data_IF_723998998340
#
_entry.id   IF_723998998340
#
_cell.length_a   1.000
_cell.length_b   1.000
_cell.length_c   1.000
_cell.angle_alpha   90.00
_cell.angle_beta   90.00
_cell.angle_gamma   90.00
#
_symmetry.space_group_name_H-M   'P 1'
#
loop_
_entity.id
_entity.type
_entity.pdbx_description
1 polymer ?
#
# COMPACT_ATOMS: atom_id res chain seq x y z
N UNK A 1 62.64 -17.10 2.13
CA UNK A 1 61.97 -17.86 0.87
C UNK A 1 62.02 -15.94 0.39
N UNK A 2 62.67 -15.89 -1.14
CA UNK A 2 62.45 -14.52 -1.72
C UNK A 2 61.63 -14.32 -2.54
N UNK A 3 60.34 -13.57 -1.98
CA UNK A 3 59.25 -12.74 -3.01
C UNK A 3 60.01 -11.81 -3.75
N UNK A 4 60.26 -12.50 -4.79
CA UNK A 4 60.50 -11.63 -6.01
C UNK A 4 59.11 -10.95 -6.88
N UNK A 5 58.33 -10.39 -5.89
CA UNK A 5 57.15 -9.84 -6.60
C UNK A 5 57.17 -8.50 -6.81
N UNK A 6 56.99 -7.90 -7.98
CA UNK A 6 57.23 -6.48 -8.56
C UNK A 6 56.07 -6.06 -7.94
N UNK A 7 55.89 -4.87 -7.39
CA UNK A 7 54.71 -3.93 -6.75
C UNK A 7 54.10 -3.25 -7.71
N UNK A 8 53.84 -3.62 -9.15
CA UNK A 8 53.50 -3.17 -10.36
C UNK A 8 53.31 -4.13 -11.22
N UNK A 9 52.76 -5.48 -10.93
CA UNK A 9 52.81 -6.15 -12.35
C UNK A 9 51.74 -7.75 -10.68
N UNK A 10 50.26 -8.24 -11.55
CA UNK A 10 49.69 -9.00 -11.13
C UNK A 10 50.68 -10.07 -11.04
N UNK A 11 50.34 -11.09 -10.20
CA UNK A 11 50.98 -12.29 -9.88
C UNK A 11 50.03 -13.48 -10.58
N UNK A 12 50.60 -14.64 -11.45
CA UNK A 12 49.29 -15.50 -12.01
C UNK A 12 49.15 -16.67 -10.89
N UNK A 13 47.97 -16.43 -10.40
CA UNK A 13 47.85 -18.08 -9.70
C UNK A 13 48.07 -19.09 -10.11
N UNK A 14 48.66 -19.81 -11.12
CA UNK A 14 49.37 -20.96 -11.46
C UNK A 14 48.15 -22.26 -11.15
N UNK A 15 48.99 -23.24 -12.14
CA UNK A 15 47.90 -24.23 -12.38
C UNK A 15 46.86 -24.29 -12.90
N UNK A 16 46.05 -23.37 -13.70
CA UNK A 16 44.86 -23.06 -14.07
C UNK A 16 43.87 -22.81 -12.93
N UNK A 17 44.19 -22.29 -12.17
CA UNK A 17 43.33 -21.38 -10.99
C UNK A 17 43.04 -20.28 -11.31
N UNK A 18 42.25 -19.67 -10.58
CA UNK A 18 41.71 -18.11 -11.07
C UNK A 18 41.04 -17.08 -9.85
N UNK A 19 40.90 -16.04 -9.93
CA UNK A 19 40.18 -15.23 -8.90
C UNK A 19 38.97 -15.23 -9.09
N UNK A 20 37.90 -15.41 -8.39
CA UNK A 20 37.02 -14.88 -8.64
C UNK A 20 35.74 -13.33 -9.55
N UNK A 21 36.63 -12.28 -8.50
CA UNK A 21 36.73 -11.23 -9.29
C UNK A 21 38.12 -10.54 -9.33
N UNK A 22 38.26 -9.46 -10.25
CA UNK A 22 39.49 -8.80 -10.02
C UNK A 22 39.94 -8.04 -9.18
N UNK A 23 41.84 -7.60 -9.02
CA UNK A 23 42.12 -6.63 -8.02
C UNK A 23 42.13 -7.94 -6.33
N UNK A 24 42.06 -9.00 -6.82
CA UNK A 24 42.74 -10.12 -6.12
C UNK A 24 43.93 -9.46 -5.30
N UNK A 25 44.02 -9.82 -4.02
CA UNK A 25 45.43 -9.48 -3.05
C UNK A 25 46.20 -10.29 -2.34
N UNK A 26 45.57 -11.12 -2.70
CA UNK A 26 46.08 -12.86 -1.90
C UNK A 26 46.11 -13.99 -2.81
N UNK A 27 47.49 -14.75 -2.70
CA UNK A 27 47.43 -16.18 -3.37
C UNK A 27 45.93 -17.22 -2.61
N UNK A 28 45.38 -16.79 -1.65
CA UNK A 28 44.54 -17.54 -0.83
C UNK A 28 43.41 -17.32 -1.99
N UNK A 29 42.84 -16.26 -2.26
CA UNK A 29 42.04 -16.00 -3.72
C UNK A 29 42.31 -17.07 -4.95
N UNK A 30 42.89 -17.31 -5.21
CA UNK A 30 43.22 -18.43 -6.39
C UNK A 30 42.53 -19.79 -6.19
N UNK A 31 41.43 -20.50 -6.42
CA UNK A 31 40.98 -21.26 -6.56
C UNK A 31 40.95 -21.65 -7.87
N UNK A 32 40.24 -23.14 -7.69
CA UNK A 32 40.05 -24.29 -8.96
C UNK A 32 39.32 -24.21 -9.27
N UNK A 33 38.67 -23.79 -10.43
CA UNK A 33 37.29 -23.95 -11.04
C UNK A 33 36.24 -25.02 -10.94
N UNK A 34 35.18 -24.76 -10.44
CA UNK A 34 34.11 -25.65 -10.10
C UNK A 34 33.28 -26.50 -11.59
N UNK A 35 33.27 -27.33 -11.26
CA UNK A 35 32.21 -27.79 -12.35
C UNK A 35 31.01 -27.42 -12.43
N UNK A 36 30.03 -27.98 -12.94
CA UNK A 36 28.46 -27.11 -12.93
C UNK A 36 27.93 -27.98 -12.20
N UNK A 37 26.82 -27.34 -11.24
CA UNK A 37 26.20 -27.93 -10.02
C UNK A 37 27.28 -27.94 -8.73
N UNK A 38 28.09 -27.09 -8.94
CA UNK A 38 28.93 -27.10 -7.37
C UNK A 38 29.92 -25.72 -7.45
N UNK A 39 30.04 -24.81 -6.32
CA UNK A 39 30.31 -23.73 -6.17
C UNK A 39 31.88 -23.98 -5.20
N UNK A 40 32.46 -23.30 -4.81
CA UNK A 40 33.79 -22.73 -4.28
C UNK A 40 33.07 -22.46 -2.43
N UNK A 41 33.64 -23.55 -1.73
CA UNK A 41 33.49 -22.84 -0.19
C UNK A 41 34.08 -22.63 0.11
N UNK A 42 34.06 -20.94 0.60
CA UNK A 42 34.67 -20.33 1.30
C UNK A 42 35.79 -20.86 2.59
N UNK A 43 35.25 -21.70 3.08
CA UNK A 43 35.38 -22.26 4.51
C UNK A 43 36.58 -23.14 4.56
N UNK A 44 36.57 -23.81 3.09
CA UNK A 44 37.57 -24.79 2.29
C UNK A 44 38.36 -24.54 1.68
N UNK A 45 38.26 -23.73 0.80
CA UNK A 45 38.52 -23.43 -0.39
C UNK A 45 38.50 -24.86 -1.23
N UNK A 46 37.33 -25.53 -1.74
CA UNK A 46 37.23 -26.98 -2.42
C UNK A 46 35.72 -26.57 -2.88
N UNK A 47 35.78 -27.15 -3.86
CA UNK A 47 34.40 -27.27 -4.51
C UNK A 47 33.17 -28.32 -3.81
N UNK A 48 31.93 -27.43 -3.39
CA UNK A 48 30.77 -28.44 -2.87
C UNK A 48 29.75 -28.14 -3.87
N UNK A 49 29.18 -29.10 -3.76
CA UNK A 49 27.54 -29.45 -4.22
C UNK A 49 26.93 -28.19 -4.32
N UNK A 50 25.91 -27.30 -4.93
CA UNK A 50 24.73 -26.60 -5.18
C UNK A 50 23.68 -27.60 -4.03
N UNK A 51 23.31 -25.90 -3.39
CA UNK A 51 22.76 -26.64 -2.06
C UNK A 51 21.21 -26.64 -2.88
N UNK A 52 20.08 -27.29 -2.43
CA UNK A 52 18.66 -27.77 -2.46
C UNK A 52 18.36 -25.87 -2.66
N UNK A 53 17.42 -25.59 -3.90
CA UNK A 53 17.28 -24.98 -4.59
C UNK A 53 17.86 -23.72 -5.46
N UNK A 54 19.50 -24.13 -5.52
CA UNK A 54 20.20 -23.58 -6.39
C UNK A 54 20.61 -24.13 -7.60
N UNK A 55 21.52 -23.80 -8.81
CA UNK A 55 22.06 -24.43 -9.75
C UNK A 55 23.17 -23.74 -10.03
N UNK A 56 23.78 -24.59 -10.94
CA UNK A 56 24.93 -23.97 -11.37
C UNK A 56 25.62 -24.23 -12.51
N UNK A 57 25.72 -23.50 -13.79
CA UNK A 57 25.52 -24.17 -15.16
C UNK A 57 26.73 -24.28 -16.41
N UNK A 58 27.82 -23.28 -15.75
CA UNK A 58 28.89 -23.20 -15.97
C UNK A 58 30.43 -23.83 -15.13
N UNK A 59 31.47 -23.65 -15.91
CA UNK A 59 32.57 -24.33 -15.43
C UNK A 59 33.47 -23.40 -14.78
N UNK A 60 33.48 -22.70 -13.95
CA UNK A 60 33.68 -21.17 -13.11
C UNK A 60 34.27 -21.50 -11.09
N UNK A 61 34.62 -20.67 -10.88
CA UNK A 61 34.84 -20.47 -9.36
C UNK A 61 33.49 -19.75 -8.74
N UNK A 62 32.51 -18.89 -9.39
CA UNK A 62 31.60 -18.68 -9.58
C UNK A 62 30.24 -18.94 -8.23
N UNK A 63 29.46 -18.17 -7.86
CA UNK A 63 28.62 -19.05 -6.59
C UNK A 63 27.26 -19.73 -7.81
N UNK A 64 26.89 -20.59 -6.82
CA UNK A 64 25.43 -21.20 -7.29
C UNK A 64 24.29 -20.43 -7.34
N UNK A 65 23.82 -20.07 -8.40
CA UNK A 65 22.44 -19.67 -9.17
C UNK A 65 21.05 -19.97 -8.05
N UNK A 66 20.61 -18.98 -7.65
CA UNK A 66 19.59 -19.35 -6.26
C UNK A 66 18.11 -19.19 -7.81
N UNK A 67 17.29 -20.97 -7.14
CA UNK A 67 16.28 -20.73 -8.03
C UNK A 67 15.31 -19.80 -7.98
N UNK A 68 14.64 -18.89 -8.81
CA UNK A 68 13.53 -18.43 -9.00
C UNK A 68 12.11 -18.09 -8.47
N UNK A 69 11.16 -17.20 -8.11
CA UNK A 69 10.04 -17.19 -7.38
C UNK A 69 9.86 -18.39 -6.60
N UNK A 70 10.42 -19.08 -6.03
CA UNK A 70 9.49 -19.60 -4.94
C UNK A 70 9.62 -21.17 -5.82
N UNK A 71 10.30 -21.69 -6.57
CA UNK A 71 10.72 -22.96 -7.24
C UNK A 71 12.02 -23.31 -6.48
N UNK A 72 11.69 -24.89 -6.28
CA UNK A 72 13.04 -25.59 -6.01
C UNK A 72 13.71 -27.03 -7.11
N UNK A 73 14.73 -27.12 -6.27
CA UNK A 73 15.64 -28.11 -7.04
C UNK A 73 15.08 -29.60 -6.02
N UNK A 74 14.97 -30.64 -7.20
CA UNK A 74 15.44 -32.05 -6.24
C UNK A 74 16.17 -32.49 -5.36
N UNK A 75 17.30 -32.20 -5.43
CA UNK A 75 18.44 -32.18 -4.96
C UNK A 75 19.44 -31.17 -4.73
N UNK A 76 20.63 -31.29 -3.95
CA UNK A 76 22.35 -30.96 -4.19
C UNK A 76 22.36 -30.83 -5.42
N UNK A 77 23.18 -30.14 -5.74
CA UNK A 77 24.14 -30.09 -7.42
C UNK A 77 23.88 -29.74 -8.52
N UNK A 78 22.31 -29.54 -8.65
CA UNK A 78 21.39 -28.82 -9.57
C UNK A 78 22.85 -28.12 -10.51
N UNK A 79 22.57 -28.71 -12.02
CA UNK A 79 23.28 -27.90 -13.15
C UNK A 79 22.53 -27.08 -14.55
N UNK A 80 21.11 -26.88 -14.29
CA UNK A 80 20.63 -26.08 -15.16
C UNK A 80 19.62 -25.51 -14.21
N UNK A 81 19.12 -24.41 -15.06
CA UNK A 81 17.93 -23.80 -14.16
C UNK A 81 16.68 -23.99 -14.62
N UNK A 82 16.96 -25.22 -15.50
CA UNK A 82 15.57 -26.05 -14.99
C UNK A 82 15.03 -27.25 -14.52
N UNK A 83 15.91 -27.64 -13.76
CA UNK A 83 16.56 -28.29 -12.49
C UNK A 83 15.13 -27.55 -11.56
N UNK A 84 14.90 -26.41 -11.47
CA UNK A 84 14.63 -25.06 -10.57
C UNK A 84 12.79 -25.68 -10.93
N UNK A 85 12.30 -26.86 -10.79
CA UNK A 85 10.82 -27.05 -11.25
C UNK A 85 9.81 -27.57 -10.20
N UNK A 86 10.41 -27.75 -9.32
CA UNK A 86 9.60 -28.22 -7.76
C UNK A 86 9.04 -26.24 -7.19
N UNK A 87 7.65 -26.71 -6.88
CA UNK A 87 7.16 -26.00 -6.08
C UNK A 87 7.13 -25.67 -4.34
N UNK A 88 7.64 -24.49 -4.12
CA UNK A 88 8.60 -24.04 -2.79
C UNK A 88 7.51 -23.44 -2.51
N UNK A 89 6.06 -23.82 -1.46
CA UNK A 89 5.71 -22.62 -0.73
C UNK A 89 6.58 -22.68 0.96
N UNK A 90 6.88 -21.25 1.26
CA UNK A 90 7.39 -21.41 2.87
C UNK A 90 6.26 -21.29 3.38
N UNK A 91 6.76 -21.22 4.75
CA UNK A 91 6.24 -21.54 5.93
C UNK A 91 5.27 -20.16 6.04
N UNK A 92 4.04 -20.35 6.87
CA UNK A 92 2.91 -19.18 6.52
C UNK A 92 2.38 -18.95 5.22
N UNK A 93 2.36 -19.99 4.46
CA UNK A 93 1.44 -20.36 3.15
C UNK A 93 1.42 -21.54 2.88
N UNK A 94 0.33 -21.63 2.17
CA UNK A 94 -0.22 -23.72 1.55
C UNK A 94 -0.11 -23.38 0.22
N UNK A 95 -0.12 -24.63 -0.50
CA UNK A 95 -0.25 -25.02 -1.69
C UNK A 95 -1.67 -24.44 -2.36
N UNK A 96 -2.29 -24.43 -3.34
CA UNK A 96 -3.16 -23.66 -3.77
C UNK A 96 -3.74 -24.90 -4.35
N UNK A 97 -4.82 -25.10 -4.08
CA UNK A 97 -5.83 -26.41 -4.69
C UNK A 97 -6.22 -26.47 -5.76
N UNK A 98 -5.92 -25.36 -6.36
CA UNK A 98 -6.95 -24.80 -7.73
C UNK A 98 -5.73 -23.40 -8.45
N UNK A 99 -4.41 -23.47 -8.89
CA UNK A 99 -3.51 -22.61 -9.11
C UNK A 99 -4.61 -22.48 -11.09
N UNK A 100 -3.43 -21.41 -10.94
CA UNK A 100 -4.17 -20.59 -12.38
C UNK A 100 -2.74 -20.47 -12.92
N UNK A 101 -2.74 -21.81 -13.80
CA UNK A 101 -2.07 -21.84 -15.18
C UNK A 101 -0.80 -23.06 -14.42
N UNK A 102 0.17 -23.03 -14.73
CA UNK A 102 1.59 -24.06 -14.79
C UNK A 102 2.37 -23.76 -14.50
N UNK A 103 3.63 -24.45 -13.73
CA UNK A 103 5.06 -24.08 -13.41
C UNK A 103 5.20 -23.85 -14.45
N UNK A 104 6.15 -22.31 -14.67
CA UNK A 104 7.41 -21.84 -15.66
C UNK A 104 8.07 -21.40 -15.26
N UNK A 105 9.31 -21.35 -15.57
CA UNK A 105 10.91 -21.14 -14.88
C UNK A 105 11.20 -19.61 -14.74
N UNK A 106 10.36 -19.14 -16.18
CA UNK A 106 10.78 -18.02 -16.72
C UNK A 106 9.78 -16.97 -16.25
N UNK A 107 9.28 -17.28 -15.92
CA UNK A 107 7.64 -16.80 -15.72
C UNK A 107 6.56 -16.74 -14.58
N UNK A 108 7.47 -17.17 -13.02
CA UNK A 108 6.50 -17.41 -12.15
C UNK A 108 6.35 -16.49 -11.27
N UNK A 109 5.05 -16.83 -10.93
CA UNK A 109 4.30 -15.81 -9.92
C UNK A 109 3.99 -17.49 -8.29
N UNK A 110 4.53 -16.96 -7.92
CA UNK A 110 4.35 -17.87 -6.13
C UNK A 110 2.79 -17.81 -5.75
N UNK A 111 2.70 -16.72 -5.86
CA UNK A 111 1.11 -16.32 -5.39
C UNK A 111 0.13 -16.79 -5.98
N UNK A 112 -0.31 -17.50 -6.94
CA UNK A 112 -0.92 -18.08 -7.67
C UNK A 112 -1.12 -19.86 -7.30
N UNK A 113 0.16 -19.92 -6.56
CA UNK A 113 0.61 -21.67 -6.65
C UNK A 113 0.46 -21.77 -4.76
N UNK A 114 1.20 -20.23 -4.34
CA UNK A 114 1.25 -20.55 -2.53
C UNK A 114 0.13 -19.77 -2.05
N UNK A 115 -0.88 -19.71 -1.18
CA UNK A 115 -1.20 -19.09 -1.22
C UNK A 115 -1.20 -18.96 1.07
N UNK A 116 -1.32 -17.35 1.22
CA UNK A 116 -1.11 -16.83 2.72
C UNK A 116 -2.02 -17.18 3.21
N UNK A 117 -1.95 -18.10 4.58
CA UNK A 117 -2.57 -18.39 5.52
C UNK A 117 -3.18 -17.05 6.14
N UNK A 118 -4.80 -17.12 6.00
CA UNK A 118 -5.47 -15.91 6.59
C UNK A 118 -5.17 -15.55 7.90
N UNK A 119 -5.84 -14.44 8.57
CA UNK A 119 -5.72 -13.81 10.08
C UNK A 119 -6.28 -15.28 11.01
N UNK A 120 -5.41 -15.10 12.24
CA UNK A 120 -5.97 -16.36 13.19
C UNK A 120 -5.79 -17.78 12.34
N UNK A 121 -4.46 -18.05 11.11
CA UNK A 121 -4.09 -19.31 10.68
C UNK A 121 -2.55 -19.12 10.77
N UNK A 122 -1.97 -20.15 10.62
CA UNK A 122 -0.20 -20.48 10.28
C UNK A 122 -0.25 -22.17 10.03
N UNK A 123 0.94 -21.94 9.40
CA UNK A 123 1.40 -22.78 8.83
C UNK A 123 3.21 -22.65 9.15
N UNK A 124 3.36 -23.86 10.05
CA UNK A 124 5.27 -23.61 10.41
C UNK A 124 6.21 -25.00 9.44
N UNK A 125 5.49 -25.55 8.41
CA UNK A 125 6.03 -26.45 7.49
C UNK A 125 5.97 -25.71 6.84
N UNK A 126 6.60 -25.94 5.55
CA UNK A 126 6.96 -25.11 3.83
C UNK A 126 6.01 -26.75 3.36
N UNK A 127 5.56 -26.62 2.57
CA UNK A 127 4.67 -27.13 1.23
C UNK A 127 3.70 -27.59 1.55
N UNK A 128 3.06 -27.09 2.82
CA UNK A 128 1.65 -27.63 3.92
C UNK A 128 0.37 -27.65 2.24
N UNK A 129 -0.63 -28.36 2.59
CA UNK A 129 -1.68 -27.94 1.79
C UNK A 129 -2.72 -26.88 2.42
N UNK A 130 -3.02 -27.17 4.00
CA UNK A 130 -3.79 -26.34 5.01
C UNK A 130 -3.06 -25.18 5.73
N UNK A 131 -3.79 -24.44 6.42
CA UNK A 131 -3.11 -23.80 7.40
C UNK A 131 -4.09 -24.04 8.98
N UNK A 132 -3.28 -24.63 10.32
CA UNK A 132 -3.75 -24.48 11.48
C UNK A 132 -4.34 -23.27 11.86
N UNK A 133 -5.14 -23.51 12.91
CA UNK A 133 -5.47 -21.98 14.02
C UNK A 133 -4.11 -21.76 14.65
N UNK A 134 -3.88 -20.70 15.01
CA UNK A 134 -2.94 -19.88 15.84
C UNK A 134 -3.41 -20.40 17.08
N UNK A 135 -2.87 -20.37 18.10
CA UNK A 135 -2.26 -20.80 19.10
C UNK A 135 -3.01 -19.53 20.24
N UNK A 136 -4.12 -19.83 21.48
CA UNK A 136 -4.20 -18.50 22.01
C UNK A 136 -3.23 -17.90 22.90
N UNK A 137 -1.66 -17.49 22.56
CA UNK A 137 -0.81 -17.50 23.27
C UNK A 137 -0.51 -16.29 22.96
N UNK A 138 0.08 -15.21 23.87
CA UNK A 138 0.43 -13.88 24.11
C UNK A 138 1.83 -13.96 22.83
N UNK A 139 1.66 -13.32 21.79
CA UNK A 139 3.37 -13.49 21.32
C UNK A 139 4.32 -12.27 22.34
N UNK A 140 4.86 -12.88 23.32
CA UNK A 140 5.42 -12.07 23.99
C UNK A 140 7.08 -12.04 23.68
N UNK A 141 7.25 -12.99 22.71
CA UNK A 141 8.78 -12.76 22.29
C UNK A 141 9.07 -12.43 20.59
N UNK A 142 7.37 -11.94 19.67
CA UNK A 142 7.94 -11.83 18.42
C UNK A 142 7.67 -13.32 17.62
N UNK A 143 7.70 -14.41 18.30
CA UNK A 143 7.51 -15.52 17.61
C UNK A 143 6.41 -16.38 16.99
N UNK A 144 5.76 -15.52 17.00
CA UNK A 144 4.31 -15.55 16.19
C UNK A 144 4.59 -15.53 14.80
N UNK A 145 3.57 -16.11 13.99
CA UNK A 145 4.31 -15.67 12.29
C UNK A 145 3.08 -14.77 12.22
N UNK A 146 3.51 -13.67 11.10
CA UNK A 146 3.08 -12.64 10.65
C UNK A 146 1.12 -12.85 10.58
N UNK A 147 0.61 -13.61 10.27
CA UNK A 147 -0.85 -14.20 10.45
C UNK A 147 -1.50 -14.73 11.59
N UNK A 148 -0.35 -15.20 12.64
CA UNK A 148 -0.96 -14.88 14.11
C UNK A 148 -0.30 -13.86 14.97
N UNK A 149 0.01 -13.11 14.33
CA UNK A 149 0.64 -11.49 14.91
C UNK A 149 -1.01 -10.42 15.03
N UNK A 150 -0.95 -10.77 16.47
CA UNK A 150 -2.30 -9.29 16.44
C UNK A 150 -1.58 -8.38 17.01
N UNK A 151 -1.88 -7.69 15.80
CA UNK A 151 -1.14 -6.19 15.66
C UNK A 151 -1.87 -5.21 16.31
N UNK A 152 -3.50 -5.32 16.61
CA UNK A 152 -4.38 -4.65 17.40
C UNK A 152 -4.86 -4.96 18.22
N UNK A 153 -4.60 -6.35 19.03
CA UNK A 153 -5.48 -7.80 19.52
C UNK A 153 -4.76 -8.10 21.36
N UNK A 154 -5.59 -8.07 21.77
CA UNK A 154 -4.68 -8.00 23.35
C UNK A 154 -5.54 -8.95 24.14
N UNK A 155 -5.10 -9.43 25.08
CA UNK A 155 -5.72 -10.23 26.11
C UNK A 155 -5.78 -9.45 27.50
N UNK A 156 -6.79 -9.78 28.64
CA UNK A 156 -7.11 -9.12 29.69
C UNK A 156 -6.32 -9.60 30.72
N UNK A 157 -6.16 -10.54 30.57
CA UNK A 157 -4.99 -11.76 31.39
C UNK A 157 -3.83 -11.58 31.04
N UNK A 158 -3.17 -10.16 30.11
CA UNK A 158 -2.22 -9.72 30.30
C UNK A 158 -1.95 -8.84 30.86
N UNK A 159 -0.90 -8.29 31.66
CA UNK A 159 -0.77 -6.81 32.26
C UNK A 159 0.21 -5.89 30.67
N UNK A 160 -0.64 -4.58 30.50
CA UNK A 160 0.03 -3.94 29.42
C UNK A 160 0.25 -4.36 28.10
N UNK A 161 -0.77 -5.20 27.74
CA UNK A 161 -0.72 -6.02 26.41
C UNK A 161 -1.26 -4.93 25.09
N UNK A 162 -1.78 -3.45 25.48
CA UNK A 162 -1.92 -2.58 24.43
C UNK A 162 -1.22 -1.35 24.43
N UNK A 163 0.45 -1.55 25.31
CA UNK A 163 1.24 -0.38 25.46
C UNK A 163 0.21 1.08 26.54
N UNK A 164 0.76 1.76 26.45
CA UNK A 164 0.33 2.95 27.35
C UNK A 164 -0.12 3.82 26.99
N UNK A 165 -1.16 3.84 27.30
CA UNK A 165 -2.76 4.82 26.97
C UNK A 165 -4.09 4.43 26.81
N UNK A 166 -3.77 2.80 25.80
CA UNK A 166 -4.40 1.72 25.64
C UNK A 166 -5.25 0.78 26.16
N UNK A 167 -6.71 0.71 26.04
CA UNK A 167 -7.01 -0.48 26.86
C UNK A 167 -7.92 -1.91 26.10
N UNK A 168 -7.82 -2.87 26.31
CA UNK A 168 -8.28 -4.18 25.74
C UNK A 168 -9.84 -4.19 25.82
N UNK A 169 -10.81 -4.35 24.94
CA UNK A 169 -11.83 -4.41 24.99
C UNK A 169 -12.20 -5.70 24.21
N UNK A 170 -13.62 -6.45 24.37
CA UNK A 170 -14.04 -7.85 23.56
C UNK A 170 -15.00 -7.12 22.71
N UNK A 171 -14.54 -7.73 21.48
CA UNK A 171 -15.47 -7.04 20.24
C UNK A 171 -17.19 -7.74 20.49
N UNK A 172 -18.02 -6.77 20.32
CA UNK A 172 -19.70 -7.36 20.52
C UNK A 172 -20.24 -8.69 19.62
N UNK A 173 -19.50 -8.81 18.68
CA UNK A 173 -20.25 -10.13 17.68
C UNK A 173 -19.05 -11.53 17.46
N UNK A 174 -17.94 -11.23 18.34
CA UNK A 174 -17.24 -12.81 18.26
C UNK A 174 -16.29 -12.93 19.63
N UNK A 175 -15.96 -13.82 19.96
CA UNK A 175 -14.96 -13.48 21.56
C UNK A 175 -13.81 -13.10 21.53
N UNK A 176 -13.15 -12.36 20.83
CA UNK A 176 -12.18 -11.57 20.57
C UNK A 176 -11.79 -10.63 20.86
N UNK A 177 -10.58 -9.80 21.58
CA UNK A 177 -10.21 -8.71 22.41
C UNK A 177 -9.46 -7.19 21.47
N UNK A 178 -9.63 -6.10 21.30
CA UNK A 178 -8.83 -5.17 20.50
C UNK A 178 -8.40 -4.48 21.48
N UNK A 179 -7.27 -3.69 21.07
CA UNK A 179 -6.72 -2.40 21.90
C UNK A 179 -7.31 -1.03 21.08
N UNK A 180 -8.09 -0.30 22.29
CA UNK A 180 -8.47 0.77 21.53
C UNK A 180 -7.93 1.78 22.67
N UNK A 181 -7.57 3.32 21.93
CA UNK A 181 -7.37 4.13 23.17
C UNK A 181 -7.86 4.43 23.89
N UNK A 182 -7.59 5.09 25.19
CA UNK A 182 -8.24 5.53 26.54
C UNK A 182 -8.53 6.57 26.26
N UNK A 183 -9.31 6.77 25.66
CA UNK A 183 -10.40 7.87 25.29
C UNK A 183 -10.80 8.57 27.18
N UNK A 184 -10.46 8.14 28.15
CA UNK A 184 -10.68 8.82 29.32
C UNK A 184 -9.46 9.72 29.76
N UNK A 185 -8.48 9.90 28.64
CA UNK A 185 -6.83 10.84 29.26
C UNK A 185 -6.93 11.43 28.44
N UNK A 186 -8.30 11.84 27.30
CA UNK A 186 -8.07 13.29 26.57
C UNK A 186 -9.11 13.76 27.01
N UNK A 187 -9.23 14.30 28.29
CA UNK A 187 -9.64 15.36 29.03
C UNK A 187 -9.19 16.20 29.69
N UNK A 188 -7.61 16.96 29.21
CA UNK A 188 -6.88 18.08 29.67
C UNK A 188 -5.92 18.31 28.68
N UNK A 189 -6.29 18.55 27.42
CA UNK A 189 -4.95 19.41 26.84
C UNK A 189 -5.17 19.94 25.51
N UNK A 190 -5.60 21.26 25.47
CA UNK A 190 -6.12 22.20 24.44
C UNK A 190 -7.21 22.86 24.34
N UNK A 191 -7.92 23.60 25.33
CA UNK A 191 -8.33 24.52 24.96
C UNK A 191 -7.28 25.98 24.70
N UNK A 192 -6.57 26.14 24.29
CA UNK A 192 -5.82 26.87 23.50
C UNK A 192 -6.83 28.30 22.92
N UNK A 193 -7.32 28.58 24.23
CA UNK A 193 -8.21 29.81 23.35
C UNK A 193 -7.28 30.58 22.39
N UNK A 194 -7.60 30.80 21.01
CA UNK A 194 -6.72 31.28 19.92
C UNK A 194 -7.56 32.56 20.19
N UNK A 195 -5.78 33.18 20.81
CA UNK A 195 -6.48 35.16 21.33
C UNK A 195 -7.05 35.88 19.84
N UNK A 196 -6.59 35.36 18.80
CA UNK A 196 -7.28 35.66 17.47
C UNK A 196 -9.02 35.69 17.37
N UNK A 197 -9.67 34.81 17.90
CA UNK A 197 -11.32 34.71 18.00
C UNK A 197 -11.43 35.71 19.06
N UNK A 198 -10.69 36.19 20.06
CA UNK A 198 -10.87 37.41 20.83
C UNK A 198 -10.88 38.95 20.62
N UNK A 199 -9.44 38.53 19.66
CA UNK A 199 -8.64 39.91 19.59
C UNK A 199 -9.64 40.44 17.96
N UNK A 200 -10.34 39.39 17.39
CA UNK A 200 -11.18 40.01 16.26
C UNK A 200 -12.52 40.78 16.68
N UNK A 201 -13.53 40.24 17.70
CA UNK A 201 -14.74 40.80 17.95
C UNK A 201 -14.43 41.76 18.78
N UNK A 202 -13.53 42.08 19.79
CA UNK A 202 -12.64 43.22 19.97
C UNK A 202 -12.59 44.41 19.21
N UNK A 203 -11.61 44.06 18.44
CA UNK A 203 -10.85 45.11 17.10
C UNK A 203 -12.19 45.49 16.10
N UNK A 204 -12.96 44.40 15.70
CA UNK A 204 -14.34 44.51 15.47
C UNK A 204 -14.97 45.80 15.89
N UNK A 205 -14.90 45.23 17.02
CA UNK A 205 -16.17 46.39 18.09
C UNK A 205 -15.82 47.94 17.85
N UNK A 206 -14.29 48.02 18.34
CA UNK A 206 -13.62 48.84 18.31
C UNK A 206 -13.53 50.24 16.85
N UNK A 207 -13.55 49.29 15.96
CA UNK A 207 -14.03 50.19 14.51
C UNK A 207 -15.09 50.59 14.80
N UNK A 208 -16.83 49.64 14.88
CA UNK A 208 -17.73 50.12 14.62
C UNK A 208 -17.74 51.37 15.55
N UNK A 209 -17.64 51.05 16.47
CA UNK A 209 -18.27 52.49 18.17
C UNK A 209 -17.14 53.19 16.98
N UNK A 210 -16.43 53.42 16.68
CA UNK A 210 -15.33 54.98 15.81
C UNK A 210 -16.55 55.49 15.11
N UNK A 211 -16.92 54.37 14.27
CA UNK A 211 -17.61 54.40 12.80
C UNK A 211 -19.14 55.58 13.37
N UNK A 212 -19.38 55.22 14.18
CA UNK A 212 -20.79 55.54 15.01
C UNK A 212 -20.59 56.50 15.83
N UNK A 213 -19.72 57.00 16.65
CA UNK A 213 -19.03 58.06 16.87
C UNK A 213 -18.46 59.22 15.80
N UNK A 214 -18.51 58.68 15.09
CA UNK A 214 -17.93 59.78 13.81
C UNK A 214 -19.51 60.15 13.25
N UNK A 215 -20.58 59.02 12.76
CA UNK A 215 -21.51 59.35 11.74
C UNK A 215 -22.59 60.21 13.07
N UNK A 216 -22.51 60.32 14.30
CA UNK A 216 -23.14 60.80 15.62
C UNK A 216 -22.38 62.48 15.26
N UNK A 217 -21.23 62.22 15.36
CA UNK A 217 -20.51 63.53 15.11
C UNK A 217 -20.51 64.50 13.59
N UNK A 218 -21.08 63.59 12.63
CA UNK A 218 -21.24 64.53 11.22
C UNK A 218 -23.10 64.77 10.97
N UNK A 219 -24.06 63.97 12.19
CA UNK A 219 -25.15 64.17 12.35
C UNK A 219 -25.09 65.41 13.73
N UNK A 220 -24.70 65.53 13.99
CA UNK A 220 -25.00 66.54 15.47
C UNK A 220 -24.09 68.03 14.53
N UNK A 221 -23.31 67.88 13.43
CA UNK A 221 -22.82 69.02 12.95
C UNK A 221 -23.90 69.34 11.46
N UNK A 222 -24.64 68.24 11.00
CA UNK A 222 -25.62 68.41 10.33
C UNK A 222 -26.93 69.15 10.96
N UNK A 223 -27.33 68.28 11.95
CA UNK A 223 -28.36 68.62 13.11
C UNK A 223 -28.20 70.15 13.53
N UNK A 224 -27.45 71.08 13.82
CA UNK A 224 -27.14 72.41 13.84
C UNK A 224 -28.30 73.35 13.29
N UNK A 225 -28.03 72.69 11.61
CA UNK A 225 -28.53 73.43 11.03
C UNK A 225 -30.31 73.62 10.47
N UNK A 226 -30.96 72.74 11.20
CA UNK A 226 -32.46 72.51 10.99
C UNK A 226 -33.13 72.25 12.45
N UNK A 227 -33.76 73.79 12.67
CA UNK A 227 -34.69 73.50 13.96
C UNK A 227 -35.79 73.96 12.93
N UNK A 228 -36.94 73.17 13.15
CA UNK A 228 -38.08 74.06 12.99
C UNK A 228 -39.46 72.98 13.65
N UNK A 229 -40.50 73.45 14.29
CA UNK A 229 -41.36 73.08 15.88
C UNK A 229 -42.32 71.97 15.08
N UNK A 230 -42.88 71.50 16.45
CA UNK A 230 -44.05 70.08 16.18
C UNK A 230 -45.55 70.60 15.92
N UNK A 231 -45.75 69.83 14.71
CA UNK A 231 -47.77 69.42 14.90
C UNK A 231 -48.06 69.36 16.02
N UNK A 232 -49.07 69.94 16.42
CA UNK A 232 -49.79 69.30 17.47
C UNK A 232 -50.83 67.98 17.55
N UNK A 233 -50.80 67.49 18.74
CA UNK A 233 -51.59 66.19 18.93
C UNK A 233 -53.38 66.64 18.42
N UNK A 234 -54.44 65.71 17.94
CA UNK A 234 -55.91 65.39 18.08
C UNK A 234 -55.65 64.00 18.35
N UNK A 235 -56.25 63.08 18.72
CA UNK A 235 -56.57 61.84 18.80
C UNK A 235 -58.30 61.98 18.58
N UNK A 236 -58.79 61.54 17.81
CA UNK A 236 -60.29 60.81 18.18
C UNK A 236 -60.89 59.68 17.44
N UNK A 237 -61.22 58.79 17.62
CA UNK A 237 -61.54 57.42 18.05
C UNK A 237 -62.86 57.31 17.60
N UNK A 238 -63.69 56.76 16.32
CA UNK A 238 -64.59 55.69 16.49
C UNK A 238 -65.22 55.10 15.66
N UNK A 239 -65.56 53.83 15.47
CA UNK A 239 -66.44 53.30 14.59
C UNK A 239 -66.93 53.30 13.31
N UNK A 240 -67.62 52.62 12.59
CA UNK A 240 -67.54 51.06 12.37
C UNK A 240 -67.92 50.20 10.90
N UNK A 241 -67.35 49.35 10.53
CA UNK A 241 -68.14 48.28 9.06
C UNK A 241 -69.01 48.92 8.31
N UNK A 242 -68.95 48.99 7.48
CA UNK A 242 -69.98 48.61 6.00
C UNK A 242 -69.19 47.92 4.48
N UNK A 243 -69.42 46.98 4.31
CA UNK A 243 -70.42 46.20 2.89
C UNK A 243 -69.60 46.59 2.07
N UNK A 244 -69.39 44.92 1.45
CA UNK A 244 -69.48 44.65 0.12
C UNK A 244 -70.03 45.41 -1.33
N UNK A 245 -69.57 46.21 -2.26
CA UNK A 245 -69.89 45.01 -3.97
C UNK A 245 -69.11 45.45 -4.58
N UNK A 246 -68.24 44.47 -5.65
CA UNK A 246 -68.25 44.67 -7.57
C UNK A 246 -66.92 45.83 -7.41
N UNK A 247 -66.75 45.68 -9.22
CA UNK A 247 -66.15 44.72 -9.88
C UNK A 247 -65.19 45.14 -10.97
N UNK A 248 -64.74 43.90 -11.02
CA UNK A 248 -64.52 43.02 -12.39
C UNK A 248 -63.72 43.41 -13.54
N UNK A 249 -62.37 43.45 -14.18
CA UNK A 249 -62.48 43.20 -15.69
C UNK A 249 -61.12 42.25 -15.71
N UNK A 250 -61.78 41.17 -16.24
CA UNK A 250 -60.78 39.91 -16.80
C UNK A 250 -60.45 40.60 -18.38
N UNK A 251 -58.77 40.01 -18.84
CA UNK A 251 -59.27 39.19 -19.86
C UNK A 251 -58.41 38.74 -20.33
N UNK A 252 -58.97 37.38 -20.86
CA UNK A 252 -58.26 35.87 -20.80
C UNK A 252 -58.06 35.84 -22.34
N UNK A 253 -56.60 35.28 -22.74
CA UNK A 253 -57.09 34.17 -23.91
C UNK A 253 -55.68 33.36 -24.57
N UNK A 254 -55.69 31.90 -23.86
CA UNK A 254 -55.43 30.54 -24.30
C UNK A 254 -54.06 30.49 -25.86
N UNK A 255 -53.40 29.74 -24.79
CA UNK A 255 -52.93 29.35 -26.34
C UNK A 255 -51.41 28.38 -26.52
N UNK A 256 -51.82 26.76 -25.56
CA UNK A 256 -50.87 25.83 -25.59
C UNK A 256 -49.52 25.73 -25.54
N UNK A 257 -49.52 24.33 -25.07
CA UNK A 257 -47.59 23.61 -24.97
C UNK A 257 -47.17 22.89 -25.83
N UNK A 258 -46.19 22.55 -26.59
CA UNK A 258 -45.45 21.38 -25.67
C UNK A 258 -44.27 21.30 -25.45
N UNK A 259 -43.98 20.30 -24.65
CA UNK A 259 -42.73 19.52 -23.84
C UNK A 259 -41.11 19.31 -24.97
N UNK A 260 -40.29 19.70 -24.75
CA UNK A 260 -38.81 19.76 -25.19
C UNK A 260 -37.87 19.10 -24.11
N UNK A 261 -37.47 17.95 -24.25
CA UNK A 261 -36.79 16.69 -23.24
C UNK A 261 -35.73 16.72 -24.26
N UNK A 262 -34.18 16.27 -23.89
CA UNK A 262 -33.14 16.13 -24.23
C UNK A 262 -31.87 17.13 -24.12
N UNK A 263 -30.66 16.89 -23.69
CA UNK A 263 -29.57 16.16 -23.11
C UNK A 263 -28.42 16.22 -23.47
N UNK A 264 -27.31 15.78 -22.73
CA UNK A 264 -26.67 15.88 -23.17
C UNK A 264 -25.41 14.87 -22.09
N UNK A 265 -25.32 13.69 -22.51
CA UNK A 265 -23.98 12.76 -22.97
C UNK A 265 -22.87 12.40 -21.78
N UNK A 266 -22.73 11.35 -21.41
CA UNK A 266 -21.66 9.90 -21.32
C UNK A 266 -20.88 10.72 -22.33
N UNK A 267 -19.23 10.44 -21.58
CA UNK A 267 -18.10 10.39 -22.30
C UNK A 267 -17.53 8.79 -22.03
N UNK A 268 -17.14 7.91 -23.00
CA UNK A 268 -15.98 7.10 -23.34
C UNK A 268 -14.82 7.87 -22.54
N UNK A 269 -13.81 6.58 -21.52
CA UNK A 269 -13.44 5.46 -22.47
C UNK A 269 -11.74 5.74 -22.93
N UNK A 270 -10.60 5.25 -22.39
CA UNK A 270 -9.59 4.82 -23.16
C UNK A 270 -8.87 4.25 -21.99
N UNK A 271 -8.72 3.04 -22.85
CA UNK A 271 -7.45 2.09 -22.71
C UNK A 271 -6.25 3.09 -23.56
N UNK A 272 -5.20 2.13 -23.87
CA UNK A 272 -4.54 1.68 -25.06
C UNK A 272 -4.22 0.79 -25.09
N UNK A 273 -4.68 0.14 -26.30
CA UNK A 273 -4.59 -0.97 -27.11
C UNK A 273 -2.74 -1.09 -27.39
N UNK A 274 -2.43 -2.66 -27.16
CA UNK A 274 -1.30 -3.56 -28.07
C UNK A 274 -1.29 -2.55 -29.70
N UNK A 275 0.21 -2.49 -29.97
CA UNK A 275 0.71 -2.65 -31.39
C UNK A 275 1.26 -4.08 -31.63
N UNK A 276 0.49 -4.78 -32.42
CA UNK A 276 1.01 -5.59 -33.71
C UNK A 276 2.03 -4.87 -34.73
N UNK A 277 2.73 -5.66 -34.92
CA UNK A 277 3.69 -5.64 -36.13
C UNK A 277 3.29 -7.06 -36.89
N UNK A 278 2.79 -7.04 -37.18
CA UNK A 278 2.86 -8.79 -38.38
C UNK A 278 4.13 -8.67 -39.54
N UNK A 279 5.40 -9.33 -39.73
CA UNK A 279 6.05 -9.83 -40.75
C UNK A 279 6.16 -11.41 -40.86
N UNK A 280 5.03 -11.35 -42.27
CA UNK A 280 4.68 -13.03 -42.52
C UNK A 280 6.35 -12.74 -43.54
N UNK A 281 7.14 -13.74 -43.24
CA UNK A 281 7.63 -14.90 -44.67
C UNK A 281 7.73 -16.33 -44.45
N UNK A 282 7.07 -16.37 -45.34
CA UNK A 282 6.25 -18.33 -46.04
C UNK A 282 8.09 -18.87 -46.25
N UNK A 283 8.67 -20.04 -45.77
CA UNK A 283 9.00 -20.82 -47.09
C UNK A 283 9.02 -22.78 -45.53
N UNK A 284 8.44 -23.14 -46.04
CA UNK A 284 8.18 -23.98 -46.91
C UNK A 284 8.85 -25.30 -47.27
N UNK A 285 8.54 -26.72 -46.84
CA UNK A 285 9.25 -28.00 -47.40
C UNK A 285 10.40 -28.75 -46.31
N UNK A 286 10.44 -30.09 -46.30
CA UNK A 286 9.58 -31.51 -46.47
C UNK A 286 9.81 -32.31 -45.24
N UNK A 287 8.75 -33.45 -45.33
CA UNK A 287 9.11 -34.20 -45.09
C UNK A 287 10.14 -35.29 -44.55
N UNK A 288 10.02 -36.12 -43.51
CA UNK A 288 10.68 -37.77 -43.94
C UNK A 288 10.09 -38.35 -42.43
N UNK A 289 9.55 -39.53 -42.84
CA UNK A 289 9.67 -40.76 -42.00
C UNK A 289 10.69 -41.33 -41.27
N UNK A 290 10.69 -41.93 -40.10
CA UNK A 290 10.98 -43.24 -40.06
C UNK A 290 11.33 -43.55 -38.08
N UNK A 291 10.39 -44.52 -37.54
CA UNK A 291 9.97 -45.86 -37.20
C UNK A 291 10.99 -46.12 -36.38
N UNK A 292 11.04 -47.37 -35.36
CA UNK A 292 11.50 -48.03 -34.83
C UNK A 292 12.67 -48.46 -34.53
N UNK A 293 13.38 -48.15 -33.07
CA UNK A 293 14.39 -49.37 -32.54
C UNK A 293 14.58 -49.16 -31.04
#
# INVERSE_FOLDING_TARGET
MNITGSINTCTYCGDGRTTEDEGATSEDDCYWPCTKGQEVDDATGKCRECDVGKYKDNDDIGQCIKCMGGLTTSGNGSTSVSDCNILYCPPNTYVNPSPKGTLNVDNFNVGDFCLPCEQRMWQPQPNSTSCEDCPNTPDLNNQLPPSCRLENECSPLLENSCGDEKICLKWPDNDYYHCIDNLSAQQDSGHSIVWWHILLPVVGCLVLAALVAAAVFFAKKCCKTLRKPPPKEINEDDADSTSRQRRSTEDNYVGAVPDMDEDYTNYHGNEPSSLNNSSDSSNGMSSETDNSQ
#
